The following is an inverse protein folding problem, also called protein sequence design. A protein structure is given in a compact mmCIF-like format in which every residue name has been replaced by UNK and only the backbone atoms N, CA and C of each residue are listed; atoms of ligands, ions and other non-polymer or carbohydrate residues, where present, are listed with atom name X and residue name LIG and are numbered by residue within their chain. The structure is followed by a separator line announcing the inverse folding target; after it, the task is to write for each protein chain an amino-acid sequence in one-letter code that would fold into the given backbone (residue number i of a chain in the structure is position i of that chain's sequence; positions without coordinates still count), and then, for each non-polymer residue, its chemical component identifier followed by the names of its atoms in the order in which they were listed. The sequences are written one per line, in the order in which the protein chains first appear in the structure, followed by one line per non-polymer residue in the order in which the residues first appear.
data_IF_929182837346
#
_entry.id   IF_929182837346
#
_cell.length_a   1.000
_cell.length_b   1.000
_cell.length_c   1.000
_cell.angle_alpha   90.00
_cell.angle_beta   90.00
_cell.angle_gamma   90.00
#
_symmetry.space_group_name_H-M   'P 1'
#
loop_
_entity.id
_entity.type
_entity.pdbx_description
1 polymer ?
#
# COMPACT_ATOMS: atom_id res chain seq x y z
N UNK A 1 22.19 8.75 -13.44
CA UNK A 1 22.15 9.47 -12.25
C UNK A 1 21.07 8.90 -11.14
N UNK A 2 21.81 9.03 -10.12
CA UNK A 2 21.19 8.21 -9.03
C UNK A 2 19.95 9.17 -8.06
N UNK A 3 18.77 9.20 -7.95
CA UNK A 3 17.87 10.63 -7.66
C UNK A 3 17.30 9.84 -6.44
N UNK A 4 17.87 10.23 -5.06
CA UNK A 4 17.30 10.03 -3.58
C UNK A 4 16.37 10.81 -3.21
N UNK A 5 15.10 10.93 -3.05
CA UNK A 5 14.14 11.45 -2.18
C UNK A 5 13.67 10.59 -0.70
N UNK A 6 13.76 11.31 0.28
CA UNK A 6 14.12 10.93 1.59
C UNK A 6 12.60 11.93 1.99
N UNK A 7 11.48 11.51 2.65
CA UNK A 7 10.69 12.20 3.90
C UNK A 7 11.08 10.87 4.88
N UNK A 8 10.29 11.10 6.22
CA UNK A 8 10.57 10.58 7.60
C UNK A 8 9.26 9.15 6.78
N UNK A 9 8.52 8.61 5.88
CA UNK A 9 8.05 7.59 6.26
C UNK A 9 7.45 6.98 5.18
N UNK A 10 8.16 7.80 3.71
CA UNK A 10 8.56 6.87 2.37
C UNK A 10 10.01 7.83 2.19
N UNK A 11 10.55 6.74 1.76
CA UNK A 11 11.95 7.14 1.13
C UNK A 11 11.31 6.47 -0.91
N UNK A 12 12.13 7.21 -1.51
CA UNK A 12 12.16 7.20 -2.98
C UNK A 12 13.71 6.43 -3.89
N UNK A 13 14.15 5.89 -4.01
CA UNK A 13 15.24 5.91 -4.88
C UNK A 13 15.21 5.63 -6.08
N UNK A 14 16.04 6.36 -7.51
CA UNK A 14 16.14 5.89 -8.58
C UNK A 14 17.60 5.34 -9.25
N UNK A 15 17.52 4.00 -9.43
CA UNK A 15 19.21 3.79 -9.82
C UNK A 15 19.32 3.99 -11.48
N UNK A 16 20.55 3.92 -11.75
CA UNK A 16 20.81 3.97 -13.15
C UNK A 16 20.49 2.73 -14.01
N UNK A 17 19.78 1.80 -13.75
CA UNK A 17 19.43 1.02 -14.56
C UNK A 17 17.56 1.27 -14.74
N UNK A 18 17.66 2.22 -13.84
CA UNK A 18 15.48 2.29 -14.27
C UNK A 18 14.83 1.86 -13.25
N UNK A 19 15.65 1.04 -12.61
CA UNK A 19 14.95 0.91 -11.01
C UNK A 19 14.02 1.93 -9.90
N UNK A 20 13.08 2.14 -9.75
CA UNK A 20 12.82 3.19 -9.06
C UNK A 20 11.70 2.68 -7.73
N UNK A 21 12.47 2.55 -5.99
CA UNK A 21 12.16 1.87 -5.51
C UNK A 21 11.22 2.70 -4.43
N UNK A 22 10.10 2.51 -4.03
CA UNK A 22 9.18 3.02 -2.82
C UNK A 22 9.46 2.29 -1.49
N UNK A 23 10.15 2.42 -0.67
CA UNK A 23 10.71 2.22 0.81
C UNK A 23 9.45 2.70 1.60
N UNK A 24 8.75 1.77 2.26
CA UNK A 24 7.69 2.34 3.47
C UNK A 24 8.41 2.74 4.48
N UNK A 25 8.81 3.83 5.37
CA UNK A 25 9.59 3.90 6.18
C UNK A 25 9.07 4.48 7.35
N UNK A 26 8.12 3.87 8.11
CA UNK A 26 7.79 4.02 9.14
C UNK A 26 7.18 2.89 10.31
N UNK A 27 8.37 1.73 10.75
CA UNK A 27 8.22 0.47 11.45
C UNK A 27 7.69 0.59 12.52
N UNK A 28 8.09 1.62 13.38
CA UNK A 28 6.91 2.31 14.68
C UNK A 28 5.88 2.34 14.46
N UNK A 29 5.24 2.61 13.44
CA UNK A 29 4.06 2.28 13.26
C UNK A 29 3.25 1.48 12.40
N UNK A 30 4.41 0.33 11.99
CA UNK A 30 3.73 -0.53 11.23
C UNK A 30 3.90 -0.29 9.98
N UNK A 31 4.12 0.44 8.88
CA UNK A 31 3.99 1.27 7.79
C UNK A 31 2.51 1.65 7.37
N UNK A 32 2.37 1.73 8.52
CA UNK A 32 -0.22 1.84 8.44
C UNK A 32 0.36 2.90 6.84
N UNK A 33 -0.49 2.78 5.96
CA UNK A 33 -1.18 3.62 5.14
C UNK A 33 -2.14 4.90 6.06
N UNK A 34 -1.34 5.77 6.40
CA UNK A 34 -1.71 7.02 6.77
C UNK A 34 -2.11 8.07 5.58
N UNK A 35 -2.92 8.77 6.04
CA UNK A 35 -3.20 9.73 4.95
C UNK A 35 -1.89 10.78 4.61
N UNK A 36 -0.93 10.82 5.34
CA UNK A 36 0.16 11.45 4.87
C UNK A 36 1.05 10.12 4.02
N UNK A 37 1.09 9.04 4.58
CA UNK A 37 1.97 7.87 3.34
C UNK A 37 0.81 7.92 2.23
N UNK A 38 -0.34 7.76 2.04
CA UNK A 38 -1.29 7.76 0.75
C UNK A 38 -0.69 8.40 0.04
N UNK A 39 -0.35 10.32 0.58
CA UNK A 39 -0.46 11.57 -0.40
C UNK A 39 0.50 11.41 -0.63
N UNK A 40 2.27 10.94 -0.17
CA UNK A 40 3.46 11.07 -0.31
C UNK A 40 3.44 9.15 -1.54
N UNK A 41 3.21 8.55 -1.53
CA UNK A 41 2.83 7.58 -1.97
C UNK A 41 1.81 7.93 -3.84
N UNK A 42 0.69 8.45 -3.66
CA UNK A 42 0.18 8.97 -4.46
C UNK A 42 1.10 9.81 -5.68
N UNK A 43 1.78 10.84 -4.93
CA UNK A 43 2.96 11.87 -5.49
C UNK A 43 3.73 11.29 -6.49
N UNK A 44 4.44 10.43 -5.51
CA UNK A 44 5.67 9.28 -6.14
C UNK A 44 5.40 8.83 -7.38
N UNK A 45 4.37 7.91 -7.09
CA UNK A 45 3.63 7.64 -8.64
C UNK A 45 3.11 8.32 -9.45
N UNK A 46 2.63 9.42 -9.40
CA UNK A 46 2.41 9.93 -10.47
C UNK A 46 3.48 10.57 -10.97
N UNK A 47 4.55 10.98 -10.27
CA UNK A 47 5.59 11.35 -10.64
C UNK A 47 6.64 10.59 -11.61
N UNK A 48 6.91 8.66 -10.96
CA UNK A 48 7.39 7.49 -11.71
C UNK A 48 6.62 7.55 -12.84
N UNK A 49 5.41 7.32 -13.03
CA UNK A 49 4.55 6.94 -14.06
C UNK A 49 4.78 7.51 -15.54
N UNK A 50 5.26 8.87 -15.39
CA UNK A 50 5.62 9.95 -16.12
C UNK A 50 7.23 10.28 -16.47
N UNK A 51 7.94 9.54 -15.62
CA UNK A 51 9.45 9.70 -15.57
C UNK A 51 10.07 8.51 -16.95
N UNK A 52 10.54 9.24 -18.00
CA UNK A 52 11.09 8.54 -18.88
C UNK A 52 12.43 7.02 -18.23
N UNK A 53 13.09 7.63 -17.44
CA UNK A 53 14.09 6.80 -17.21
C UNK A 53 13.78 5.84 -16.33
N UNK A 54 12.32 5.65 -15.46
CA UNK A 54 11.95 4.72 -14.70
C UNK A 54 11.03 3.65 -15.63
N UNK A 55 11.92 2.70 -15.64
CA UNK A 55 11.34 0.94 -16.27
C UNK A 55 10.34 0.23 -15.31
N UNK A 56 10.91 -0.27 -13.61
CA UNK A 56 9.86 -0.46 -13.48
C UNK A 56 9.80 0.04 -11.61
N UNK A 57 8.87 -0.36 -11.09
CA UNK A 57 8.87 0.22 -9.91
C UNK A 57 9.08 -1.19 -8.84
N UNK A 58 9.42 -0.75 -7.73
CA UNK A 58 9.33 -1.88 -6.25
C UNK A 58 8.78 -0.77 -5.18
N UNK A 59 7.78 -1.99 -4.62
CA UNK A 59 7.06 -0.94 -3.29
C UNK A 59 7.42 -1.93 -2.17
N UNK A 60 8.14 -1.67 -1.25
CA UNK A 60 9.24 -2.34 -0.08
C UNK A 60 8.85 -1.56 0.92
N UNK A 61 9.19 -2.20 2.43
CA UNK A 61 8.44 -2.10 3.59
C UNK A 61 9.78 -2.36 4.82
N UNK A 62 10.01 -1.29 5.32
CA UNK A 62 11.24 -1.52 6.61
C UNK A 62 10.66 -2.30 7.86
N UNK A 63 11.25 -3.06 8.41
CA UNK A 63 11.58 -4.10 9.67
C UNK A 63 10.31 -4.94 9.35
N UNK A 64 9.60 -5.78 10.33
CA UNK A 64 9.07 -6.46 10.76
C UNK A 64 8.15 -6.87 9.73
N UNK A 65 7.13 -5.58 9.18
CA UNK A 65 5.67 -5.26 8.76
C UNK A 65 5.84 -5.04 7.49
N UNK A 66 5.72 -5.09 5.97
CA UNK A 66 5.37 -4.69 5.00
C UNK A 66 4.09 -3.88 5.19
N UNK A 67 3.23 -3.62 5.37
CA UNK A 67 2.08 -2.40 5.57
C UNK A 67 1.11 -3.09 6.59
N UNK A 68 0.60 -2.61 7.41
CA UNK A 68 -0.74 -2.89 8.67
C UNK A 68 -2.03 -2.94 8.06
N UNK A 69 -1.64 -1.87 6.76
CA UNK A 69 -3.02 -1.11 6.32
C UNK A 69 -3.60 0.28 6.60
N UNK A 70 -4.46 0.76 6.56
CA UNK A 70 -5.03 2.21 7.63
C UNK A 70 -4.58 2.39 8.36
N UNK A 71 -4.47 3.27 8.83
CA UNK A 71 -3.79 4.15 10.02
C UNK A 71 -5.18 4.01 11.23
N UNK A 72 -5.46 3.26 12.08
CA UNK A 72 -6.40 2.97 12.98
C UNK A 72 -6.63 4.17 14.12
N UNK A 73 -5.31 4.81 14.59
CA UNK A 73 -5.09 5.79 15.56
C UNK A 73 -5.74 7.20 14.93
N UNK A 74 -5.91 7.50 13.55
CA UNK A 74 -6.27 8.56 12.89
C UNK A 74 -7.75 8.34 12.48
N UNK A 75 -8.00 7.06 12.41
CA UNK A 75 -9.47 6.72 12.21
C UNK A 75 -9.88 6.98 13.93
N UNK A 76 -9.72 6.84 14.39
CA UNK A 76 -9.71 6.40 15.92
C UNK A 76 -10.54 7.73 16.74
N UNK A 77 -9.20 9.19 16.26
CA UNK A 77 -9.29 10.84 16.31
C UNK A 77 -10.06 11.16 15.23
N UNK A 78 -10.51 10.42 14.58
CA UNK A 78 -11.76 11.53 13.64
C UNK A 78 -13.10 10.86 14.06
N UNK A 79 -13.15 9.95 14.77
CA UNK A 79 -14.49 9.15 15.19
C UNK A 79 -14.84 10.60 16.35
N UNK A 80 -14.06 11.03 16.96
CA UNK A 80 -14.22 12.08 18.04
C UNK A 80 -14.80 13.28 17.67
N UNK A 81 -14.96 13.59 16.18
CA UNK A 81 -15.79 14.68 15.29
C UNK A 81 -17.25 14.55 15.55
N UNK A 82 -18.07 15.81 15.44
CA UNK A 82 -19.49 15.48 15.74
C UNK A 82 -19.77 14.76 14.23
N UNK A 83 -19.80 14.57 13.14
CA UNK A 83 -20.31 13.92 12.44
C UNK A 83 -19.70 12.30 12.71
N UNK A 84 -19.10 11.85 13.66
CA UNK A 84 -18.41 11.02 14.57
C UNK A 84 -17.34 10.02 13.21
N UNK A 85 -16.87 10.82 12.57
CA UNK A 85 -15.61 10.83 11.77
C UNK A 85 -16.19 10.23 10.38
N UNK A 86 -17.39 10.25 9.80
CA UNK A 86 -17.76 10.23 8.30
C UNK A 86 -17.53 11.11 7.01
N UNK A 87 -17.13 12.34 7.40
CA UNK A 87 -16.29 12.95 6.34
C UNK A 87 -14.80 12.33 6.01
N UNK A 88 -14.01 12.29 7.51
CA UNK A 88 -12.96 11.39 7.13
C UNK A 88 -12.56 10.25 6.54
N UNK A 89 -13.49 9.40 7.35
CA UNK A 89 -13.69 8.07 6.88
C UNK A 89 -13.75 8.23 4.57
N UNK A 90 -14.26 8.67 4.43
CA UNK A 90 -15.09 9.00 3.01
C UNK A 90 -13.46 9.17 2.38
N UNK A 91 -13.40 10.29 3.15
CA UNK A 91 -11.68 10.76 2.38
C UNK A 91 -11.04 10.10 2.07
N UNK A 92 -10.57 9.18 3.61
CA UNK A 92 -9.60 7.82 3.51
C UNK A 92 -9.98 7.45 2.54
N UNK A 93 -11.13 6.58 2.39
CA UNK A 93 -11.20 5.38 1.41
C UNK A 93 -11.01 5.96 0.15
N UNK A 94 -11.27 7.36 -0.64
CA UNK A 94 -11.19 8.11 -1.88
C UNK A 94 -9.56 8.03 -2.23
N UNK A 95 -9.11 8.31 -1.01
CA UNK A 95 -7.66 7.98 -1.47
C UNK A 95 -7.07 7.09 -1.51
N UNK A 96 -7.25 6.35 -0.46
CA UNK A 96 -6.47 4.95 -0.83
C UNK A 96 -7.30 4.33 -2.16
N UNK A 97 -8.21 4.37 -2.42
CA UNK A 97 -8.81 4.17 -4.14
C UNK A 97 -8.45 4.90 -5.05
N UNK A 98 -7.93 5.99 -4.58
CA UNK A 98 -6.79 6.65 -5.84
C UNK A 98 -5.74 6.14 -6.21
N UNK A 99 -5.21 5.76 -5.16
CA UNK A 99 -3.78 5.36 -5.29
C UNK A 99 -3.90 3.70 -5.89
N UNK A 100 -4.69 2.66 -4.97
CA UNK A 100 -4.55 1.41 -5.71
C UNK A 100 -4.96 1.41 -7.19
N UNK A 101 -5.91 2.56 -7.96
CA UNK A 101 -6.26 2.58 -9.15
C UNK A 101 -5.32 2.91 -9.77
N UNK A 102 -4.07 3.94 -9.09
CA UNK A 102 -3.13 4.30 -9.69
C UNK A 102 -2.25 3.22 -10.24
N UNK A 103 -1.69 2.69 -8.94
CA UNK A 103 -0.98 0.89 -9.38
C UNK A 103 -1.08 0.13 -10.44
N UNK A 104 -2.35 0.35 -10.11
CA UNK A 104 -3.39 -1.13 -11.62
C UNK A 104 -3.12 -0.50 -12.68
N UNK A 105 -3.53 1.16 -12.47
CA UNK A 105 -3.42 1.77 -14.12
C UNK A 105 -1.90 2.39 -14.41
N UNK A 106 -0.27 1.98 -14.10
CA UNK A 106 0.73 2.48 -14.21
C UNK A 106 1.23 1.90 -15.22
N UNK A 107 1.65 2.67 -16.06
CA UNK A 107 2.47 1.93 -17.92
C UNK A 107 3.31 1.53 -17.43
N UNK A 108 4.07 1.47 -15.71
CA UNK A 108 5.05 0.76 -15.46
C UNK A 108 4.95 -0.31 -14.62
N UNK A 109 5.65 -1.35 -14.91
CA UNK A 109 5.66 -2.81 -14.21
C UNK A 109 5.94 -2.21 -12.72
N UNK A 110 4.69 -2.50 -11.81
CA UNK A 110 5.52 -2.57 -10.37
C UNK A 110 5.01 -4.03 -9.65
N UNK A 111 5.77 -3.83 -8.57
CA UNK A 111 6.43 -5.34 -7.87
C UNK A 111 6.36 -4.71 -6.36
N UNK A 112 5.45 -5.88 -5.69
CA UNK A 112 5.67 -5.89 -3.90
C UNK A 112 6.87 -6.58 -3.75
N UNK A 113 8.19 -6.54 -2.99
CA UNK A 113 8.49 -6.81 -2.46
C UNK A 113 8.04 -6.88 -0.73
N UNK A 114 7.78 -8.28 -0.43
CA UNK A 114 7.24 -8.32 0.84
C UNK A 114 8.04 -9.68 1.64
N UNK A 115 8.61 -8.53 2.69
CA UNK A 115 9.27 -8.88 3.82
C UNK A 115 8.18 -8.89 5.21
N UNK A 116 7.69 -9.69 5.81
CA UNK A 116 7.01 -9.92 6.96
C UNK A 116 5.86 -9.57 6.76
N UNK A 117 5.03 -8.74 7.57
CA UNK A 117 3.33 -8.98 7.33
C UNK A 117 2.54 -8.00 6.46
N UNK A 118 1.94 -8.67 5.37
CA UNK A 118 0.88 -7.67 5.02
C UNK A 118 -0.30 -7.80 5.54
N UNK A 119 -1.20 -6.83 6.53
CA UNK A 119 -2.65 -7.19 6.32
C UNK A 119 -3.62 -5.75 5.50
N UNK A 120 -4.68 -5.99 5.85
CA UNK A 120 -6.01 -5.52 5.67
C UNK A 120 -5.78 -4.24 4.07
N UNK A 121 -5.91 -3.15 4.20
CA UNK A 121 -5.26 -2.45 2.87
C UNK A 121 -3.89 -2.68 2.55
N UNK A 122 -2.91 -3.08 3.55
CA UNK A 122 -1.32 -3.10 2.90
C UNK A 122 -1.31 -4.57 2.53
N UNK A 123 -2.26 -5.76 2.79
CA UNK A 123 -2.50 -7.15 1.65
C UNK A 123 -3.25 -6.33 0.21
N UNK A 124 -4.12 -5.55 0.12
CA UNK A 124 -4.36 -5.01 -0.97
C UNK A 124 -3.62 -4.58 -1.93
N UNK A 125 -2.77 -3.42 -1.19
CA UNK A 125 -1.79 -3.01 -1.68
C UNK A 125 -0.63 -4.28 -2.60
N UNK A 126 0.25 -4.87 -2.16
CA UNK A 126 0.48 -5.72 -2.63
C UNK A 126 -0.69 -6.62 -3.35
N UNK A 127 -1.82 -6.86 -3.47
CA UNK A 127 -2.53 -7.44 -4.88
C UNK A 127 -2.85 -6.15 -5.84
N UNK A 128 -2.70 -5.01 -5.97
CA UNK A 128 -2.73 -3.96 -7.07
C UNK A 128 -1.77 -3.92 -7.35
N UNK A 129 -0.53 -4.82 -6.95
CA UNK A 129 0.99 -4.66 -8.32
C UNK A 129 0.67 -6.02 -8.86
N UNK A 130 1.71 -5.19 -10.35
CA UNK A 130 1.57 -6.13 -11.49
C UNK A 130 2.10 -8.04 -11.02
N UNK A 131 3.01 -8.06 -9.75
CA UNK A 131 3.95 -9.31 -9.04
C UNK A 131 4.17 -8.43 -8.17
N UNK A 132 4.37 -9.94 -7.17
CA UNK A 132 4.39 -10.08 -5.92
C UNK A 132 5.69 -10.61 -5.33
N UNK A 133 6.67 -10.55 -4.85
CA UNK A 133 7.69 -11.70 -4.56
C UNK A 133 7.92 -11.55 -2.97
N UNK A 134 7.60 -12.19 -2.22
CA UNK A 134 7.43 -12.66 -0.90
C UNK A 134 9.10 -13.18 -0.55
N UNK A 135 8.88 -12.95 1.02
CA UNK A 135 9.66 -13.50 1.52
C UNK A 135 9.24 -15.24 1.92
N UNK A 136 10.13 -16.41 3.22
CA UNK A 136 9.48 -17.10 3.37
C UNK A 136 8.72 -17.29 4.66
N UNK A 137 9.21 -16.02 5.13
CA UNK A 137 8.50 -15.74 6.47
C UNK A 137 6.99 -14.55 6.47
N UNK A 138 7.02 -13.81 4.90
CA UNK A 138 5.74 -13.10 5.08
C UNK A 138 4.49 -13.69 5.32
N UNK A 139 3.30 -13.17 5.73
CA UNK A 139 2.25 -13.06 6.19
C UNK A 139 1.86 -12.45 5.63
N UNK A 140 0.34 -12.92 5.14
CA UNK A 140 -0.83 -12.34 4.75
C UNK A 140 -2.05 -12.34 5.59
N UNK A 141 -3.13 -11.18 5.63
CA UNK A 141 -4.26 -11.51 6.50
C UNK A 141 -5.56 -10.00 5.94
N UNK A 142 -6.40 -10.40 6.13
CA UNK A 142 -7.47 -9.51 6.45
C UNK A 142 -8.40 -9.56 7.45
N UNK A 143 -7.57 -8.93 8.77
CA UNK A 143 -8.25 -9.17 9.73
C UNK A 143 -9.57 -8.52 10.77
N UNK A 144 -10.25 -7.89 9.71
CA UNK A 144 -11.25 -6.79 10.26
C UNK A 144 -12.11 -8.09 10.83
N UNK A 145 -11.98 -8.68 10.03
CA UNK A 145 -13.45 -9.83 10.63
C UNK A 145 -13.10 -9.78 12.18
N UNK A 146 -11.89 -9.77 12.59
CA UNK A 146 -12.18 -9.92 14.32
C UNK A 146 -12.46 -8.89 15.44
N UNK A 147 -12.51 -8.07 14.77
CA UNK A 147 -13.07 -6.78 15.07
C UNK A 147 -13.94 -6.00 14.60
N UNK A 148 -14.61 -7.05 13.78
CA UNK A 148 -16.39 -6.39 13.20
C UNK A 148 -16.28 -5.63 12.24
N UNK A 149 -15.35 -5.60 11.49
CA UNK A 149 -15.24 -5.11 10.21
C UNK A 149 -14.76 -5.72 8.65
N UNK A 150 -15.60 -5.79 8.24
CA UNK A 150 -15.53 -6.43 6.61
C UNK A 150 -14.65 -5.73 5.98
N UNK A 151 -13.31 -6.58 5.87
CA UNK A 151 -12.47 -5.76 4.86
C UNK A 151 -12.93 -5.85 3.41
N UNK A 152 -13.78 -5.43 2.78
CA UNK A 152 -14.26 -5.30 1.51
C UNK A 152 -13.53 -5.17 0.28
N UNK A 153 -11.82 -4.33 0.31
CA UNK A 153 -11.29 -4.15 -0.54
C UNK A 153 -10.57 -5.30 -1.14
N UNK A 154 -9.74 -5.56 0.43
CA UNK A 154 -8.75 -6.77 -0.44
C UNK A 154 -9.63 -7.85 -0.46
N UNK A 155 -11.15 -8.23 0.23
CA UNK A 155 -11.43 -9.04 0.09
C UNK A 155 -12.01 -9.49 -2.20
N UNK A 156 -12.63 -8.45 -2.09
CA UNK A 156 -12.98 -7.80 -3.51
C UNK A 156 -11.66 -8.48 -4.36
N UNK A 157 -10.35 -7.51 -4.18
CA UNK A 157 -9.12 -8.34 -4.93
C UNK A 157 -9.02 -9.80 -5.07
N UNK A 158 -8.94 -10.11 -3.82
CA UNK A 158 -7.96 -11.23 -3.71
C UNK A 158 -8.96 -12.75 -3.96
N UNK A 159 -10.27 -12.56 -3.43
CA UNK A 159 -11.45 -13.83 -3.84
C UNK A 159 -12.60 -13.96 -4.55
N UNK A 160 -12.12 -12.77 -5.61
CA UNK A 160 -13.19 -12.72 -6.94
C UNK A 160 -12.57 -12.75 -7.82
N UNK A 161 -11.25 -12.64 -7.83
CA UNK A 161 -10.29 -12.40 -8.90
C UNK A 161 -9.44 -13.66 -9.14
N UNK A 162 -9.39 -14.34 -7.49
CA UNK A 162 -7.86 -15.71 -7.84
C UNK A 162 -9.17 -17.07 -7.65
N UNK A 163 -8.53 -18.02 -8.69
CA UNK A 163 -9.04 -19.31 -8.39
C UNK A 163 -9.66 -19.50 -7.09
N UNK A 164 -10.33 -20.09 -6.62
CA UNK A 164 -10.55 -20.69 -5.43
C UNK A 164 -10.44 -22.32 -5.77
N UNK A 165 -9.67 -22.71 -4.44
CA UNK A 165 -9.29 -24.21 -4.33
C UNK A 165 -10.53 -25.24 -4.48
N UNK A 166 -11.90 -24.52 -4.16
CA UNK A 166 -13.48 -24.87 -4.48
C UNK A 166 -13.34 -24.98 -6.06
N UNK A 167 -13.00 -24.11 -6.93
CA UNK A 167 -13.38 -24.20 -7.82
C UNK A 167 -12.88 -25.39 -8.86
N UNK A 168 -11.57 -26.19 -8.28
CA UNK A 168 -10.91 -26.95 -9.23
C UNK A 168 -11.83 -28.45 -9.28
#
# INVERSE_FOLDING_TARGET
MNYRKNSKVLETYLNENGVMRFNLNSPENLNALSENMMDLMQNALDKASHNKNVRVIIISGDGSTFSSGHDLKELKAARKGADKGKKYFLKIMKKCSKMMQTIIKCPKPIIAEVEGTATAAGCQLVASCDLAYASSSAKFATPGVNIGLFCSTPMVCLLYTSPSPRDS
#
